data_IF_575646921730
#
_entry.id   IF_575646921730
#
_cell.length_a   1.000
_cell.length_b   1.000
_cell.length_c   1.000
_cell.angle_alpha   90.00
_cell.angle_beta   90.00
_cell.angle_gamma   90.00
#
_symmetry.space_group_name_H-M   'P 1'
#
loop_
_entity.id
_entity.type
_entity.pdbx_description
1 polymer ?
#
# COMPACT_ATOMS: atom_id res chain seq x y z
N UNK A 1 23.94 14.36 30.95
CA UNK A 1 23.61 13.88 29.48
C UNK A 1 22.67 13.80 28.66
N UNK A 2 21.94 14.44 27.60
CA UNK A 2 21.06 14.19 26.90
C UNK A 2 21.22 13.53 25.68
N UNK A 3 20.63 12.48 25.85
CA UNK A 3 20.81 11.38 24.54
C UNK A 3 19.72 11.90 23.51
N UNK A 4 20.30 11.98 22.45
CA UNK A 4 19.22 11.90 21.58
C UNK A 4 18.82 10.77 20.29
N UNK A 5 17.71 10.59 20.41
CA UNK A 5 16.57 9.59 20.07
C UNK A 5 16.96 9.95 18.41
N UNK A 6 17.44 9.23 17.30
CA UNK A 6 17.09 9.44 15.64
C UNK A 6 15.95 8.51 15.45
N UNK A 7 15.33 8.86 15.06
CA UNK A 7 14.34 7.72 13.94
C UNK A 7 14.79 7.45 12.59
N UNK A 8 14.48 6.60 11.98
CA UNK A 8 14.93 6.59 10.55
C UNK A 8 13.30 6.05 9.82
N UNK A 9 12.69 6.45 8.93
CA UNK A 9 11.60 5.87 8.03
C UNK A 9 12.35 4.93 6.98
N UNK A 10 11.55 3.62 7.33
CA UNK A 10 11.81 2.91 6.40
C UNK A 10 11.14 1.94 5.83
N UNK A 11 10.66 1.47 4.93
CA UNK A 11 10.03 0.44 4.39
C UNK A 11 9.31 -1.19 5.22
N UNK A 12 8.03 -0.62 5.80
CA UNK A 12 7.76 -1.80 6.62
C UNK A 12 6.86 -2.96 5.93
N UNK A 13 5.96 -2.61 5.31
CA UNK A 13 5.37 -3.59 3.79
C UNK A 13 5.44 -3.17 2.36
N UNK A 14 4.82 -3.74 1.59
CA UNK A 14 5.15 -3.88 0.01
C UNK A 14 4.35 -4.39 -0.60
N UNK A 15 2.94 -4.37 -1.42
CA UNK A 15 2.38 -5.09 -2.35
C UNK A 15 3.04 -4.79 -3.60
N UNK A 16 3.40 -5.89 -4.04
CA UNK A 16 4.53 -5.36 -5.53
C UNK A 16 3.45 -5.50 -6.78
N UNK A 17 3.12 -4.64 -7.58
CA UNK A 17 2.26 -4.66 -8.93
C UNK A 17 0.94 -5.51 -8.70
N UNK A 18 0.18 -4.95 -8.40
CA UNK A 18 -1.32 -5.13 -8.14
C UNK A 18 -1.68 -4.84 -9.41
N UNK A 19 -3.11 -4.86 -10.12
CA UNK A 19 -3.92 -3.97 -10.67
C UNK A 19 -5.05 -2.88 -10.42
N UNK A 20 -5.27 -2.15 -10.78
CA UNK A 20 -6.36 -1.26 -9.81
C UNK A 20 -7.56 -1.69 -10.47
N UNK A 21 -8.77 -1.93 -9.97
CA UNK A 21 -9.71 -2.99 -10.45
C UNK A 21 -10.89 -1.97 -10.56
N UNK A 22 -11.07 -0.52 -9.36
CA UNK A 22 -12.05 0.64 -9.94
C UNK A 22 -11.19 1.51 -9.20
N UNK A 23 -12.16 2.64 -9.57
CA UNK A 23 -11.71 4.04 -9.32
C UNK A 23 -12.75 5.07 -9.38
N UNK A 24 -13.16 5.15 -7.89
CA UNK A 24 -14.32 6.18 -7.27
C UNK A 24 -14.18 7.42 -7.35
N UNK A 25 -14.73 8.09 -7.64
CA UNK A 25 -14.16 9.67 -7.51
C UNK A 25 -15.48 9.95 -6.39
N UNK A 26 -16.53 9.30 -6.37
CA UNK A 26 -17.38 9.63 -5.15
C UNK A 26 -17.24 9.10 -4.00
N UNK A 27 -16.36 8.47 -3.72
CA UNK A 27 -15.94 8.03 -2.50
C UNK A 27 -15.41 8.33 -1.67
N UNK A 28 -14.98 8.40 -0.32
CA UNK A 28 -13.88 9.43 0.55
C UNK A 28 -12.73 8.91 0.56
N UNK A 29 -11.65 9.79 -0.07
CA UNK A 29 -10.26 9.55 -0.69
C UNK A 29 -10.01 8.70 0.65
N UNK A 30 -9.31 7.33 -0.23
CA UNK A 30 -8.92 6.46 0.54
C UNK A 30 -8.35 5.15 -0.59
N UNK A 31 -7.44 4.41 -0.44
CA UNK A 31 -7.70 2.81 -0.82
C UNK A 31 -8.22 1.80 -0.29
N UNK A 32 -9.45 0.83 -1.09
CA UNK A 32 -9.69 -0.14 -0.59
C UNK A 32 -8.69 -1.10 -1.31
N UNK A 33 -8.36 -2.12 -0.30
CA UNK A 33 -6.87 -3.48 -0.58
C UNK A 33 -8.46 -4.50 0.13
N UNK A 34 -8.16 -5.41 -1.02
CA UNK A 34 -8.58 -7.33 -0.12
C UNK A 34 -7.98 -7.29 0.80
N UNK A 35 -8.50 -7.94 2.11
CA UNK A 35 -7.90 -7.73 3.50
C UNK A 35 -6.92 -8.99 3.32
N UNK A 36 -7.12 -9.87 2.56
CA UNK A 36 -6.01 -11.07 2.55
C UNK A 36 -4.90 -10.51 2.13
N UNK A 37 -4.66 -9.58 0.96
CA UNK A 37 -3.26 -8.99 0.88
C UNK A 37 -2.32 -8.16 1.96
N UNK A 38 -3.39 -7.85 2.30
CA UNK A 38 -3.25 -6.61 3.73
C UNK A 38 -2.77 -8.23 4.76
N UNK A 39 -3.24 -8.82 5.12
CA UNK A 39 -2.85 -9.37 6.19
C UNK A 39 -1.56 -10.24 5.96
N UNK A 40 -1.72 -10.46 4.39
CA UNK A 40 -0.50 -11.14 3.91
C UNK A 40 1.22 -9.93 4.18
N UNK A 41 0.79 -9.06 4.02
CA UNK A 41 2.08 -8.29 4.65
C UNK A 41 2.00 -7.31 5.83
N UNK A 42 1.38 -7.38 6.65
CA UNK A 42 0.71 -6.96 8.10
C UNK A 42 0.33 -5.16 7.51
N UNK A 43 -0.37 -5.08 6.66
CA UNK A 43 -0.74 -3.52 6.61
C UNK A 43 -2.35 -3.74 7.65
N UNK A 44 -2.78 -2.71 7.83
CA UNK A 44 -4.23 -2.57 8.81
C UNK A 44 -4.69 -1.40 8.39
N UNK A 45 -6.16 -1.83 8.64
CA UNK A 45 -7.16 -0.19 8.04
C UNK A 45 -6.50 1.09 8.62
N UNK A 46 -6.97 1.68 7.61
CA UNK A 46 -6.24 3.20 8.56
C UNK A 46 -4.81 3.86 8.36
N UNK A 47 -3.90 2.35 8.26
CA UNK A 47 -2.82 2.93 7.59
C UNK A 47 -2.26 3.46 7.03
N UNK A 48 -1.39 5.01 6.83
CA UNK A 48 -0.83 5.30 5.53
C UNK A 48 -0.30 4.73 4.88
N UNK A 49 -0.39 5.08 3.48
CA UNK A 49 0.77 4.16 2.50
C UNK A 49 1.02 5.21 1.35
N UNK A 50 1.84 4.83 0.69
CA UNK A 50 2.43 5.56 -0.50
C UNK A 50 2.20 4.70 -1.85
N UNK A 51 1.91 5.66 -2.81
CA UNK A 51 1.22 4.22 -4.32
C UNK A 51 2.22 5.00 -5.29
N UNK A 52 2.70 3.92 -6.08
CA UNK A 52 3.28 4.43 -7.19
C UNK A 52 2.47 3.69 -8.37
N UNK A 53 2.30 4.20 -9.16
CA UNK A 53 1.44 3.81 -10.47
C UNK A 53 2.57 3.93 -12.08
N UNK A 54 2.89 2.45 -12.25
CA UNK A 54 3.54 2.11 -13.06
C UNK A 54 3.80 2.74 -14.57
N UNK A 55 2.09 2.73 -15.10
CA UNK A 55 1.42 2.68 -16.57
C UNK A 55 1.88 4.45 -16.65
N UNK A 56 1.80 5.71 -15.61
CA UNK A 56 1.70 6.84 -15.79
C UNK A 56 2.79 7.60 -14.75
N UNK A 57 3.35 6.81 -13.75
CA UNK A 57 4.58 7.21 -13.15
C UNK A 57 3.99 8.18 -11.80
N UNK A 58 2.81 8.42 -11.59
CA UNK A 58 2.62 9.08 -10.26
C UNK A 58 2.92 8.77 -9.24
N UNK A 59 3.10 9.26 -8.38
CA UNK A 59 2.90 9.12 -7.02
C UNK A 59 2.50 9.70 -6.01
N UNK A 60 1.24 9.36 -4.89
CA UNK A 60 0.66 9.64 -4.35
C UNK A 60 0.49 9.10 -3.19
N UNK A 61 -0.30 9.31 -1.97
CA UNK A 61 -0.40 8.97 -0.46
C UNK A 61 -1.68 8.88 0.02
N UNK A 62 -2.09 8.21 0.77
CA UNK A 62 -3.59 7.73 0.95
C UNK A 62 -3.66 7.27 2.87
N UNK A 63 -4.96 6.75 2.59
CA UNK A 63 -4.88 5.77 3.79
C UNK A 63 -5.95 4.09 3.22
N UNK A 64 -5.33 3.14 4.20
CA UNK A 64 -6.27 1.81 3.54
C UNK A 64 -7.77 1.75 4.10
N UNK A 65 -8.79 1.18 3.41
CA UNK A 65 -10.02 0.79 3.91
C UNK A 65 -10.09 -0.88 3.65
N UNK A 66 -10.33 -1.68 4.44
CA UNK A 66 -10.62 -2.82 4.10
C UNK A 66 -11.80 -3.45 2.68
N UNK A 67 -11.06 -4.04 2.04
CA UNK A 67 -11.84 -4.57 0.92
C UNK A 67 -12.19 -6.25 1.07
N UNK A 68 -13.37 -6.78 0.58
CA UNK A 68 -13.37 -7.84 0.63
C UNK A 68 -12.39 -9.32 0.50
N UNK A 69 -12.54 -10.01 1.62
CA UNK A 69 -11.27 -11.14 1.44
C UNK A 69 -11.99 -11.92 0.45
N UNK A 70 -10.30 -12.10 -0.37
CA UNK A 70 -10.33 -13.32 -1.93
C UNK A 70 -10.74 -12.31 -2.56
N UNK A 71 -11.34 -11.03 -2.74
CA UNK A 71 -11.89 -10.57 -3.76
C UNK A 71 -11.13 -9.86 -5.07
N UNK A 72 -9.57 -9.30 -4.56
CA UNK A 72 -8.83 -9.07 -5.20
C UNK A 72 -8.96 -7.85 -5.73
N UNK A 73 -9.57 -6.66 -4.97
CA UNK A 73 -10.17 -5.31 -4.99
C UNK A 73 -8.91 -4.53 -4.96
N UNK A 74 -8.52 -3.92 -5.57
CA UNK A 74 -7.42 -2.80 -5.47
C UNK A 74 -8.52 -1.48 -5.58
N UNK A 75 -8.83 -0.67 -5.18
CA UNK A 75 -9.68 0.71 -5.37
C UNK A 75 -9.74 1.75 -5.07
N UNK A 76 -9.27 2.46 -5.88
CA UNK A 76 -8.55 3.61 -5.34
C UNK A 76 -9.78 4.62 -5.43
N UNK A 77 -10.18 5.42 -4.35
CA UNK A 77 -11.29 6.46 -3.77
C UNK A 77 -11.23 8.03 -3.84
N UNK A 78 -12.21 8.94 -3.74
CA UNK A 78 -12.21 10.49 -3.97
C UNK A 78 -11.19 10.59 -5.07
N UNK A 79 -10.02 11.53 -4.63
CA UNK A 79 -9.35 12.70 -5.22
C UNK A 79 -8.42 11.66 -5.94
N UNK A 80 -8.01 10.92 -5.49
CA UNK A 80 -6.82 9.44 -5.45
C UNK A 80 -7.23 8.95 -6.67
N UNK A 81 -8.87 8.65 -6.75
CA UNK A 81 -9.13 7.93 -8.27
C UNK A 81 -8.72 9.01 -9.94
N UNK A 82 -8.49 10.22 -9.45
CA UNK A 82 -7.76 10.78 -10.72
C UNK A 82 -6.62 10.31 -11.02
N UNK A 83 -5.35 9.97 -10.53
CA UNK A 83 -4.33 9.61 -10.46
C UNK A 83 -4.27 8.18 -10.98
N UNK A 84 -5.14 7.20 -11.32
CA UNK A 84 -4.99 6.16 -11.86
C UNK A 84 -6.12 5.92 -13.18
N UNK A 85 -6.22 4.67 -13.53
CA UNK A 85 -7.06 4.00 -14.45
C UNK A 85 -7.37 2.73 -14.10
N UNK A 86 -8.10 2.13 -14.49
CA UNK A 86 -8.53 0.60 -14.19
C UNK A 86 -7.35 -0.43 -14.55
N UNK A 87 -7.00 -1.07 -14.24
CA UNK A 87 -6.02 -2.43 -14.89
C UNK A 87 -4.78 -1.61 -15.07
N UNK A 88 -4.53 -0.53 -14.38
CA UNK A 88 -3.16 0.18 -13.70
C UNK A 88 -2.80 -0.68 -13.20
N UNK A 89 -1.30 -0.96 -13.20
CA UNK A 89 -0.39 -1.42 -12.21
C UNK A 89 0.17 -0.69 -11.27
N UNK A 90 0.08 -0.95 -9.93
CA UNK A 90 0.20 0.28 -8.62
C UNK A 90 1.06 -0.99 -8.00
N UNK A 91 1.97 -0.08 -7.17
CA UNK A 91 2.51 -1.01 -6.13
C UNK A 91 2.62 -0.28 -4.25
N UNK A 92 2.10 -0.41 -3.52
CA UNK A 92 1.54 0.07 -2.46
C UNK A 92 3.17 -0.26 -1.91
N UNK A 93 3.15 0.72 -0.61
CA UNK A 93 4.26 0.78 0.34
C UNK A 93 3.86 1.59 1.52
N UNK A 94 4.37 1.07 2.97
CA UNK A 94 3.54 1.29 3.90
C UNK A 94 5.32 1.85 4.61
N UNK A 95 5.51 2.52 5.56
CA UNK A 95 6.69 2.77 6.38
C UNK A 95 6.35 2.81 7.10
N UNK A 96 7.71 2.81 8.33
CA UNK A 96 7.78 2.84 10.23
C UNK A 96 8.75 3.68 10.22
N UNK A 97 8.57 4.04 11.56
CA UNK A 97 9.53 4.59 12.42
C UNK A 97 10.32 3.64 13.06
N UNK A 98 11.66 3.45 13.24
CA UNK A 98 12.26 3.16 13.95
C UNK A 98 13.66 3.71 14.33
N UNK A 99 14.36 2.72 15.26
CA UNK A 99 15.67 3.28 15.73
C UNK A 99 16.87 3.03 14.57
N UNK A 100 17.66 3.48 13.97
CA UNK A 100 18.84 2.72 13.49
C UNK A 100 19.27 1.45 13.87
N UNK A 101 19.20 1.10 14.96
CA UNK A 101 19.74 -0.30 15.19
C UNK A 101 18.61 -1.30 14.75
N UNK A 102 16.88 -0.74 15.32
CA UNK A 102 16.03 -1.47 14.82
C UNK A 102 16.10 -1.84 13.25
N UNK A 103 16.27 -0.87 12.63
CA UNK A 103 15.90 -0.69 11.22
C UNK A 103 17.04 -1.63 10.60
N UNK A 104 18.58 -1.84 11.08
CA UNK A 104 19.23 -2.57 10.34
C UNK A 104 18.96 -3.93 10.38
N UNK A 105 17.92 -4.52 11.63
CA UNK A 105 17.52 -6.01 11.63
C UNK A 105 15.73 -5.83 10.81
N UNK A 106 15.81 -4.96 11.05
CA UNK A 106 14.10 -5.21 10.48
C UNK A 106 14.14 -5.67 8.91
N UNK A 107 13.21 -6.48 8.69
CA UNK A 107 12.84 -7.27 7.29
C UNK A 107 11.31 -6.99 7.26
N UNK A 108 11.65 -6.26 5.67
CA UNK A 108 10.03 -6.11 5.38
C UNK A 108 9.49 -6.72 4.89
N UNK A 109 8.57 -6.74 4.93
CA UNK A 109 7.15 -7.99 4.48
C UNK A 109 6.68 -7.61 3.11
N UNK A 110 7.19 -8.08 1.93
CA UNK A 110 6.74 -7.66 1.19
C UNK A 110 6.13 -9.28 -0.01
N UNK A 111 5.19 -8.53 -0.62
CA UNK A 111 4.36 -9.34 -1.49
C UNK A 111 4.23 -9.21 -2.99
N UNK A 112 4.43 -10.64 -3.73
CA UNK A 112 4.52 -10.52 -5.06
C UNK A 112 2.99 -11.31 -5.54
N UNK A 113 1.63 -10.72 -5.57
CA UNK A 113 0.38 -11.19 -6.21
C UNK A 113 0.30 -11.57 -7.48
N UNK A 114 -0.25 -12.42 -8.31
CA UNK A 114 -0.26 -12.66 -8.72
C UNK A 114 -1.40 -10.97 -9.64
N UNK A 115 -0.53 -10.57 -10.93
CA UNK A 115 -1.27 -9.15 -11.21
C UNK A 115 -2.14 -9.31 -11.69
N UNK A 116 -3.29 -10.45 -12.70
CA UNK A 116 -4.24 -10.48 -12.96
C UNK A 116 -5.08 -10.77 -12.41
N UNK A 117 -4.86 -11.69 -11.08
CA UNK A 117 -6.23 -11.71 -10.66
C UNK A 117 -6.13 -11.13 -9.32
N UNK A 118 -4.83 -9.73 -8.49
CA UNK A 118 -4.78 -9.77 -7.52
C UNK A 118 -4.59 -10.71 -6.07
N UNK A 119 -4.35 -11.94 -6.24
CA UNK A 119 -4.48 -12.55 -5.55
C UNK A 119 -2.87 -13.19 -5.17
N UNK A 120 -2.92 -14.16 -4.05
CA UNK A 120 -1.45 -14.47 -3.18
C UNK A 120 -1.21 -15.80 -3.86
N UNK A 121 -0.04 -15.98 -4.50
CA UNK A 121 0.44 -17.13 -5.02
C UNK A 121 0.86 -17.97 -3.96
#
# INVERSE_FOLDING_TARGET
ISKHIMFVEVLKSKIHCVHVTDANLNYVGSITIDEDLMDACGMIAGEHVYIVDNNNGERFETYIIRGERGSGCICLNGAAARKVQVDDIIIIMAYAQMTPEEAREFVPKVIFPDTKTNKLV
#
